data_IF_676068175531
#
_entry.id   IF_676068175531
#
_cell.length_a   1.000
_cell.length_b   1.000
_cell.length_c   1.000
_cell.angle_alpha   90.00
_cell.angle_beta   90.00
_cell.angle_gamma   90.00
#
_symmetry.space_group_name_H-M   'P 1'
#
loop_
_entity.id
_entity.type
_entity.pdbx_description
1 polymer ?
#
# COMPACT_ATOMS: atom_id res chain seq x y z
N UNK A 1 18.08 34.12 0.94
CA UNK A 1 18.15 32.83 -0.56
C UNK A 1 17.97 31.27 -0.23
N UNK A 2 19.67 31.53 0.15
CA UNK A 2 20.39 30.09 0.61
C UNK A 2 19.30 29.33 1.32
N UNK A 3 18.63 29.71 2.54
CA UNK A 3 18.32 29.24 3.68
C UNK A 3 16.67 28.26 3.16
N UNK A 4 16.02 29.39 2.85
CA UNK A 4 14.69 28.59 1.88
C UNK A 4 14.75 27.31 0.86
N UNK A 5 15.96 27.61 0.09
CA UNK A 5 16.21 26.30 -0.50
C UNK A 5 17.02 25.14 -0.06
N UNK A 6 17.79 25.32 0.91
CA UNK A 6 18.32 24.49 1.86
C UNK A 6 17.43 23.83 2.61
N UNK A 7 16.51 24.14 2.87
CA UNK A 7 15.17 24.07 3.98
C UNK A 7 14.32 22.67 3.00
N UNK A 8 13.23 23.62 1.50
CA UNK A 8 13.30 22.82 0.52
C UNK A 8 14.02 21.69 -0.11
N UNK A 9 14.94 21.64 -0.35
CA UNK A 9 16.15 20.64 -0.51
C UNK A 9 15.61 19.30 0.83
N UNK A 10 15.71 20.10 1.95
CA UNK A 10 15.67 19.22 3.44
C UNK A 10 14.62 18.22 3.25
N UNK A 11 13.03 19.26 3.07
CA UNK A 11 11.92 18.84 2.69
C UNK A 11 12.03 17.62 1.67
N UNK A 12 12.31 17.89 0.79
CA UNK A 12 12.39 16.54 -0.68
C UNK A 12 13.24 15.17 0.11
N UNK A 13 14.09 15.53 0.34
CA UNK A 13 14.80 14.22 1.01
C UNK A 13 14.04 13.73 1.89
N UNK A 14 13.82 14.71 3.20
CA UNK A 14 12.81 13.28 3.80
C UNK A 14 11.77 13.20 3.40
N UNK A 15 10.96 12.86 2.25
CA UNK A 15 9.65 12.54 1.33
C UNK A 15 10.09 11.32 0.95
N UNK A 16 11.35 11.73 0.43
CA UNK A 16 12.54 10.75 -0.11
C UNK A 16 12.62 9.11 0.97
N UNK A 17 13.25 10.25 1.89
CA UNK A 17 13.24 8.75 3.21
C UNK A 17 12.04 8.18 3.80
N UNK A 18 10.63 8.67 3.83
CA UNK A 18 9.98 8.55 4.25
C UNK A 18 8.93 7.31 3.32
N UNK A 19 9.54 7.64 1.74
CA UNK A 19 8.80 6.51 0.69
C UNK A 19 9.74 5.39 0.98
N UNK A 20 10.98 5.41 1.30
CA UNK A 20 11.84 4.43 1.54
C UNK A 20 11.17 3.73 2.83
N UNK A 21 11.06 3.89 4.06
CA UNK A 21 10.47 3.72 5.15
C UNK A 21 8.83 3.13 4.84
N UNK A 22 8.20 3.31 3.77
CA UNK A 22 7.48 3.53 4.01
C UNK A 22 7.02 1.37 3.01
N UNK A 23 8.15 1.52 2.11
CA UNK A 23 8.88 -0.09 1.48
C UNK A 23 8.85 -0.76 2.08
N UNK A 24 9.64 -0.74 3.74
CA UNK A 24 9.97 -1.57 4.63
C UNK A 24 9.08 -1.84 4.91
N UNK A 25 8.14 -1.23 5.48
CA UNK A 25 6.86 -1.41 6.22
C UNK A 25 6.06 -2.28 5.52
N UNK A 26 5.95 -2.18 4.42
CA UNK A 26 5.06 -3.23 3.66
C UNK A 26 5.73 -4.14 3.50
N UNK A 27 7.44 -4.43 3.30
CA UNK A 27 8.05 -5.81 3.25
C UNK A 27 7.75 -6.40 4.80
N UNK A 28 7.57 -5.22 5.60
CA UNK A 28 7.45 -6.41 7.14
C UNK A 28 5.89 -6.71 7.13
N UNK A 29 5.12 -6.72 6.34
CA UNK A 29 3.32 -6.88 6.55
C UNK A 29 3.01 -5.76 7.56
N UNK A 30 3.64 -4.68 8.44
CA UNK A 30 3.37 -3.69 8.78
C UNK A 30 2.54 -2.37 8.48
N UNK A 31 1.49 -2.96 7.68
CA UNK A 31 0.01 -1.93 7.21
C UNK A 31 -0.06 -0.71 7.51
N UNK A 32 -0.24 -0.91 8.87
CA UNK A 32 -0.80 0.51 9.78
C UNK A 32 0.23 1.25 9.90
N UNK A 33 1.89 0.67 9.93
CA UNK A 33 2.24 1.70 9.93
C UNK A 33 2.80 2.15 8.77
N UNK A 34 2.67 1.26 7.90
CA UNK A 34 3.16 2.22 6.40
C UNK A 34 1.96 2.89 6.15
N UNK A 35 1.09 3.30 6.34
CA UNK A 35 -0.23 3.96 6.36
C UNK A 35 0.05 5.43 7.55
N UNK A 36 0.56 5.15 8.01
CA UNK A 36 0.62 6.55 9.29
C UNK A 36 1.94 7.15 8.67
N UNK A 37 2.79 6.63 7.77
CA UNK A 37 3.82 7.54 6.76
C UNK A 37 3.71 7.46 6.09
N UNK A 38 2.60 7.01 5.00
CA UNK A 38 1.99 7.68 4.52
C UNK A 38 1.45 9.05 4.27
N UNK A 39 0.31 9.08 5.59
CA UNK A 39 0.16 10.41 6.21
C UNK A 39 0.86 11.28 6.18
N UNK A 40 2.57 11.05 7.17
CA UNK A 40 3.14 12.40 7.16
C UNK A 40 3.99 12.38 5.77
N UNK A 41 4.01 11.81 5.15
CA UNK A 41 4.53 12.32 3.64
C UNK A 41 3.83 12.97 3.25
N UNK A 42 2.49 13.11 3.09
CA UNK A 42 1.42 13.86 2.62
C UNK A 42 1.96 15.31 3.37
N UNK A 43 2.01 15.00 4.63
CA UNK A 43 2.06 16.76 4.92
C UNK A 43 3.06 17.21 5.02
N UNK A 44 4.44 16.73 4.56
CA UNK A 44 5.48 16.93 3.81
C UNK A 44 5.41 17.63 2.97
N UNK A 45 4.48 17.21 1.70
CA UNK A 45 4.37 17.59 0.30
C UNK A 45 3.64 18.80 0.61
N UNK A 46 2.89 18.82 1.45
CA UNK A 46 2.11 19.93 1.99
C UNK A 46 2.80 21.11 2.49
N UNK A 47 4.07 20.82 3.18
CA UNK A 47 5.06 22.19 3.41
C UNK A 47 5.96 22.32 2.53
N UNK A 48 6.18 20.97 1.23
CA UNK A 48 7.15 21.53 0.37
C UNK A 48 6.19 22.91 -0.68
N UNK A 49 4.98 22.61 -1.01
CA UNK A 49 4.29 23.57 -2.10
C UNK A 49 4.05 24.75 -0.84
N UNK A 50 4.11 25.37 0.52
CA UNK A 50 3.73 26.18 1.08
C UNK A 50 5.48 27.02 0.96
N UNK A 51 6.44 26.61 0.90
CA UNK A 51 8.25 26.54 1.33
C UNK A 51 8.17 27.02 -0.36
N UNK A 52 8.09 26.53 -1.42
CA UNK A 52 7.83 26.24 -3.00
C UNK A 52 7.20 27.69 -3.42
N UNK A 53 6.16 27.63 -2.68
CA UNK A 53 5.37 29.44 -3.42
C UNK A 53 6.17 30.56 -2.42
N UNK A 54 6.94 30.60 -1.31
CA UNK A 54 7.56 31.67 -1.28
C UNK A 54 8.52 31.97 -1.63
N UNK A 55 9.44 31.81 -2.78
CA UNK A 55 10.72 32.26 -3.64
C UNK A 55 10.42 31.64 -4.78
N UNK A 56 11.19 32.33 -5.25
CA UNK A 56 11.51 31.70 -6.96
C UNK A 56 13.34 31.04 -6.78
N UNK A 57 12.90 29.94 -7.65
CA UNK A 57 13.71 28.69 -8.05
C UNK A 57 14.78 29.65 -8.85
N UNK A 58 16.06 29.39 -8.74
CA UNK A 58 17.03 29.87 -10.28
C UNK A 58 16.58 28.52 -11.02
N UNK A 59 17.21 28.33 -12.52
CA UNK A 59 17.21 27.19 -13.12
C UNK A 59 18.34 26.27 -12.39
N UNK A 60 19.27 26.48 -11.87
CA UNK A 60 20.26 25.86 -10.78
C UNK A 60 19.85 24.88 -9.84
N UNK A 61 18.94 25.86 -9.37
CA UNK A 61 18.01 25.22 -8.01
C UNK A 61 17.07 24.27 -8.46
N UNK A 62 15.84 24.23 -9.85
CA UNK A 62 15.15 23.71 -9.76
C UNK A 62 15.71 22.28 -10.85
N UNK A 63 16.72 22.59 -11.19
CA UNK A 63 17.41 20.84 -11.57
C UNK A 63 18.14 20.09 -10.50
N UNK A 64 18.15 20.78 -9.45
CA UNK A 64 18.77 20.04 -8.19
C UNK A 64 17.83 18.98 -7.42
N UNK A 65 16.55 20.11 -8.00
CA UNK A 65 15.48 19.21 -7.51
C UNK A 65 15.10 18.56 -8.07
N UNK A 66 14.76 18.73 -9.23
CA UNK A 66 14.12 17.67 -10.77
C UNK A 66 14.66 16.43 -10.17
N UNK A 67 16.33 16.22 -10.08
CA UNK A 67 16.70 14.80 -9.45
C UNK A 67 16.74 13.93 -8.44
N UNK A 68 16.26 15.18 -7.26
CA UNK A 68 15.61 14.25 -6.40
C UNK A 68 13.97 13.94 -6.19
N UNK A 69 12.96 14.52 -7.33
CA UNK A 69 11.85 14.46 -7.71
C UNK A 69 12.05 12.97 -8.82
N UNK A 70 12.72 13.07 -9.43
CA UNK A 70 13.00 11.67 -10.20
C UNK A 70 12.99 10.90 -9.27
N UNK A 71 14.40 10.77 -8.25
CA UNK A 71 14.50 9.60 -7.39
C UNK A 71 12.94 8.94 -6.28
N UNK A 72 12.09 10.08 -6.05
CA UNK A 72 11.09 9.88 -4.97
C UNK A 72 10.13 9.48 -6.21
N UNK A 73 9.95 9.60 -7.67
CA UNK A 73 8.94 9.14 -8.73
C UNK A 73 9.65 7.56 -8.35
N UNK A 74 10.52 7.45 -8.75
CA UNK A 74 11.15 5.85 -9.04
C UNK A 74 10.51 5.09 -7.57
N UNK A 75 11.31 5.70 -6.29
CA UNK A 75 10.73 5.00 -5.42
C UNK A 75 9.12 5.20 -4.65
N UNK A 76 8.34 5.66 -5.40
CA UNK A 76 6.71 5.44 -5.15
C UNK A 76 6.54 4.30 -6.44
N UNK A 77 6.66 4.24 -7.86
CA UNK A 77 6.77 3.01 -8.88
C UNK A 77 7.13 1.88 -7.73
N UNK A 78 7.90 1.78 -7.50
CA UNK A 78 8.44 0.20 -6.83
C UNK A 78 7.05 0.16 -5.37
N UNK A 79 7.08 1.33 -4.64
CA UNK A 79 6.04 0.92 -3.98
C UNK A 79 4.74 0.24 -4.29
N UNK A 80 4.18 1.34 -5.51
CA UNK A 80 3.31 0.78 -6.13
C UNK A 80 2.76 -0.81 -6.96
N UNK A 81 3.98 -1.20 -6.97
CA UNK A 81 4.37 -2.49 -7.83
C UNK A 81 4.06 -3.86 -6.94
N UNK A 82 5.18 -3.41 -5.76
CA UNK A 82 4.65 -4.20 -4.38
C UNK A 82 3.28 -4.32 -3.60
N UNK A 83 2.83 -3.05 -3.53
CA UNK A 83 1.29 -3.36 -2.98
C UNK A 83 0.28 -3.72 -4.16
N UNK A 84 0.08 -3.45 -5.50
CA UNK A 84 -0.19 -4.30 -6.17
C UNK A 84 -0.04 -5.42 -6.41
N UNK A 85 0.98 -6.22 -6.73
CA UNK A 85 1.22 -7.82 -6.21
C UNK A 85 0.88 -8.13 -4.87
N UNK A 86 1.08 -7.36 -4.05
CA UNK A 86 -0.06 -7.76 -2.66
C UNK A 86 -1.39 -8.23 -3.14
N UNK A 87 -1.88 -7.09 -3.22
CA UNK A 87 -3.53 -6.82 -3.35
C UNK A 87 -3.52 -8.14 -4.40
N UNK A 88 -2.96 -8.18 -5.54
CA UNK A 88 -3.75 -9.50 -6.51
C UNK A 88 -3.48 -11.04 -5.73
N UNK A 89 -2.11 -11.20 -4.76
CA UNK A 89 -1.69 -12.53 -4.19
C UNK A 89 -3.01 -12.56 -2.94
N UNK A 90 -3.63 -11.44 -2.19
CA UNK A 90 -4.11 -11.42 -0.99
C UNK A 90 -5.81 -11.68 -1.71
N UNK A 91 -6.16 -10.95 -3.07
CA UNK A 91 -7.47 -11.44 -4.11
C UNK A 91 -7.54 -13.09 -4.34
N UNK A 92 -6.89 -13.75 -4.58
CA UNK A 92 -6.50 -15.43 -5.22
C UNK A 92 -6.45 -16.29 -3.64
N UNK A 93 -5.59 -15.87 -2.25
CA UNK A 93 -6.10 -16.31 -1.29
C UNK A 93 -7.42 -15.92 -0.56
N UNK A 94 -8.06 -14.88 -0.48
CA UNK A 94 -9.46 -14.81 -0.71
C UNK A 94 -10.28 -15.42 -1.44
N UNK A 95 -10.04 -15.78 -2.42
CA UNK A 95 -10.81 -16.83 -3.65
C UNK A 95 -10.96 -18.13 -3.16
N UNK A 96 -9.64 -18.75 -2.41
CA UNK A 96 -9.45 -19.96 -2.32
C UNK A 96 -9.99 -20.15 -0.70
N UNK A 97 -9.97 -19.28 -0.16
CA UNK A 97 -10.92 -19.29 1.25
C UNK A 97 -12.08 -19.28 1.04
N UNK A 98 -12.55 -18.58 0.41
CA UNK A 98 -14.16 -18.56 0.08
C UNK A 98 -14.61 -19.92 -0.42
N UNK A 99 -13.77 -20.53 -1.47
CA UNK A 99 -14.07 -21.63 -1.98
C UNK A 99 -13.90 -23.25 -1.19
N UNK A 100 -12.89 -23.39 0.01
CA UNK A 100 -13.01 -23.97 1.35
C UNK A 100 -14.04 -23.72 1.58
N UNK A 101 -14.60 -22.58 2.32
CA UNK A 101 -15.33 -22.54 3.29
C UNK A 101 -17.03 -22.77 2.69
N UNK A 102 -17.41 -22.29 1.24
CA UNK A 102 -18.18 -22.94 0.51
C UNK A 102 -18.40 -24.83 0.80
N UNK A 103 -17.32 -25.06 0.37
CA UNK A 103 -16.91 -27.01 0.58
C UNK A 103 -17.55 -26.96 2.40
N UNK A 104 -16.72 -26.67 3.21
CA UNK A 104 -16.65 -27.17 4.40
C UNK A 104 -18.63 -26.64 4.66
N UNK A 105 -19.11 -25.65 4.37
CA UNK A 105 -20.43 -25.24 4.83
C UNK A 105 -21.26 -26.45 4.15
N UNK A 106 -21.69 -26.50 3.11
CA UNK A 106 -21.79 -27.98 2.53
C UNK A 106 -21.81 -29.32 3.06
N UNK A 107 -20.71 -29.60 3.78
CA UNK A 107 -20.37 -30.89 4.38
C UNK A 107 -20.44 -30.45 5.82
N UNK A 108 -20.73 -29.32 6.50
CA UNK A 108 -20.93 -29.16 7.69
C UNK A 108 -22.44 -28.90 8.37
N UNK A 109 -23.22 -29.40 7.34
CA UNK A 109 -24.81 -29.26 7.57
C UNK A 109 -25.04 -30.94 7.04
N UNK A 110 -25.08 -31.98 7.72
CA UNK A 110 -26.29 -32.89 7.55
C UNK A 110 -25.83 -34.13 8.23
N UNK A 111 -25.42 -33.84 9.72
CA UNK A 111 -26.09 -34.65 10.89
C UNK A 111 -26.60 -34.39 11.44
N UNK A 112 -28.55 -34.36 10.65
CA UNK A 112 -29.62 -34.64 11.25
C UNK A 112 -29.54 -36.38 10.72
N UNK A 113 -29.42 -37.83 11.54
CA UNK A 113 -29.61 -39.05 10.52
C UNK A 113 -31.10 -38.78 10.02
N UNK A 114 -30.49 -38.52 8.56
CA UNK A 114 -31.89 -38.61 7.52
C UNK A 114 -32.31 -40.46 8.14
N UNK A 115 -33.26 -40.29 8.92
CA UNK A 115 -34.26 -42.05 8.72
C UNK A 115 -34.71 -41.99 7.33
N UNK A 116 -33.63 -43.07 6.90
CA UNK A 116 -33.80 -43.90 5.88
C UNK A 116 -35.27 -44.22 5.73
N UNK A 117 -36.25 -44.00 5.09
CA UNK A 117 -36.80 -44.48 4.35
C UNK A 117 -36.66 -46.08 3.27
N UNK A 118 -37.18 -46.56 4.52
CA UNK A 118 -36.74 -48.20 3.17
C UNK A 118 -37.79 -48.13 2.60
N UNK A 119 -37.44 -48.01 1.16
CA UNK A 119 -38.43 -48.66 0.07
C UNK A 119 -39.04 -49.81 0.49
N UNK A 120 -40.56 -50.21 0.67
CA UNK A 120 -40.93 -51.20 0.71
C UNK A 120 -40.86 -51.88 -0.48
N UNK A 121 -40.70 -52.58 -1.17
CA UNK A 121 -40.58 -53.39 -2.33
C UNK A 121 -41.58 -54.69 -1.72
N UNK A 122 -43.20 -54.79 -2.33
CA UNK A 122 -43.62 -55.28 -2.08
C UNK A 122 -44.20 -56.27 -3.82
N UNK A 123 -43.77 -57.38 -3.88
CA UNK A 123 -43.84 -57.78 -5.21
C UNK A 123 -45.46 -58.92 -4.90
#
# INVERSE_FOLDING_TARGET
MTKQFDQLKMLYKQVLATSVEVKKFIEKENYDEALSRETHKAQLISKINIVKNSFDLTDFEQSTLRKIVEDIQKQEMENISTVKDLKDDTALKLKALKAKSKITNKYSGDTEPQEGSILDFNE
#
